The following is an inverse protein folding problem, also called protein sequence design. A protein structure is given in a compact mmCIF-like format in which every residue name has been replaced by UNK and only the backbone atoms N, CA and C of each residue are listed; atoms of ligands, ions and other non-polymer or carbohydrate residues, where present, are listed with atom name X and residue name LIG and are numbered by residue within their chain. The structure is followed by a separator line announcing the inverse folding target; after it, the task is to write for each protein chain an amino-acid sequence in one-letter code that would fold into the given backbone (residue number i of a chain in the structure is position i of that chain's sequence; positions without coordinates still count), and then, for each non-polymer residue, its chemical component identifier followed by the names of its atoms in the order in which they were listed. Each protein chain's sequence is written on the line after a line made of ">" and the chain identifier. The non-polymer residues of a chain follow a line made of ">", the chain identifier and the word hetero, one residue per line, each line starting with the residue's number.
data_IF_275139834796
#
_entry.id   IF_275139834796
#
_cell.length_a   1.000
_cell.length_b   1.000
_cell.length_c   1.000
_cell.angle_alpha   90.00
_cell.angle_beta   90.00
_cell.angle_gamma   90.00
#
_symmetry.space_group_name_H-M   'P 1'
#
loop_
_entity.id
_entity.type
_entity.pdbx_description
1 polymer ?
#
# COMPACT_ATOMS: atom_id res chain seq x y z
N UNK A 1 5.29 -13.95 7.84
CA UNK A 1 3.99 -13.54 7.58
C UNK A 1 4.18 -12.21 8.80
N UNK A 2 3.92 -10.86 8.46
CA UNK A 2 3.75 -10.17 8.98
C UNK A 2 2.45 -9.32 9.26
N UNK A 3 1.68 -10.03 9.24
CA UNK A 3 0.40 -9.63 9.28
C UNK A 3 -0.39 -10.79 10.83
N UNK A 4 -0.96 -9.62 11.61
CA UNK A 4 -0.97 -9.74 13.21
C UNK A 4 -2.27 -10.76 12.62
N UNK A 5 -2.33 -12.17 13.51
CA UNK A 5 -3.62 -13.54 14.02
C UNK A 5 -4.70 -12.40 13.95
N UNK A 6 -4.84 -11.29 14.87
CA UNK A 6 -5.71 -10.47 15.50
C UNK A 6 -6.16 -9.97 14.66
N UNK A 7 -5.43 -9.56 13.79
CA UNK A 7 -5.92 -8.76 12.35
C UNK A 7 -6.77 -9.63 11.39
N UNK A 8 -6.03 -10.69 11.11
CA UNK A 8 -7.24 -11.95 10.43
C UNK A 8 -8.26 -12.10 10.78
N UNK A 9 -8.08 -12.45 12.54
CA UNK A 9 -9.72 -12.94 12.93
C UNK A 9 -10.70 -11.42 12.30
N UNK A 10 -9.97 -10.52 13.13
CA UNK A 10 -11.15 -8.89 13.01
C UNK A 10 -12.02 -9.43 11.66
N UNK A 11 -10.96 -9.32 10.39
CA UNK A 11 -11.50 -9.36 9.14
C UNK A 11 -12.34 -10.72 8.62
N UNK A 12 -11.67 -11.67 9.19
CA UNK A 12 -12.86 -13.27 9.11
C UNK A 12 -14.18 -12.43 9.81
N UNK A 13 -14.10 -12.10 11.09
CA UNK A 13 -15.47 -12.19 11.81
C UNK A 13 -16.29 -11.23 10.88
N UNK A 14 -15.77 -10.12 9.92
CA UNK A 14 -16.70 -9.43 9.16
C UNK A 14 -16.96 -10.12 8.35
N UNK A 15 -15.96 -11.19 7.46
CA UNK A 15 -16.76 -12.03 6.06
C UNK A 15 -17.35 -13.06 6.93
N UNK A 16 -17.58 -13.81 7.90
CA UNK A 16 -18.17 -14.42 8.23
C UNK A 16 -19.78 -13.85 8.68
N UNK A 17 -19.55 -12.75 9.52
CA UNK A 17 -20.78 -11.92 9.63
C UNK A 17 -21.75 -11.53 8.59
N UNK A 18 -21.03 -11.00 7.12
CA UNK A 18 -21.46 -10.91 6.62
C UNK A 18 -22.28 -12.58 5.22
N UNK A 19 -21.32 -13.56 5.62
CA UNK A 19 -22.17 -14.58 4.82
C UNK A 19 -23.50 -15.20 6.10
N UNK A 20 -23.15 -15.50 7.36
CA UNK A 20 -24.75 -15.34 7.96
C UNK A 20 -25.84 -14.40 7.64
N UNK A 21 -25.24 -13.21 8.26
CA UNK A 21 -26.26 -11.72 8.09
C UNK A 21 -27.17 -11.85 6.20
N UNK A 22 -26.82 -12.52 5.62
CA UNK A 22 -26.90 -12.70 3.98
C UNK A 22 -27.94 -14.13 4.02
N UNK A 23 -28.31 -14.73 5.04
CA UNK A 23 -28.88 -16.09 4.94
C UNK A 23 -27.87 -17.18 4.39
N UNK A 24 -27.00 -17.14 5.09
CA UNK A 24 -25.89 -18.49 4.29
C UNK A 24 -25.69 -18.45 2.79
N UNK A 25 -25.62 -17.37 2.61
CA UNK A 25 -25.07 -17.12 0.71
C UNK A 25 -23.95 -16.41 0.51
N UNK A 26 -23.26 -17.41 -0.49
CA UNK A 26 -21.77 -16.43 -0.85
C UNK A 26 -21.57 -15.14 -0.49
N UNK A 27 -20.32 -14.84 0.36
CA UNK A 27 -20.15 -13.23 0.11
C UNK A 27 -19.91 -12.73 -1.52
N UNK A 28 -20.17 -11.74 -1.55
CA UNK A 28 -19.05 -11.31 -3.17
C UNK A 28 -17.64 -11.22 -2.47
N UNK A 29 -16.51 -11.73 -2.91
CA UNK A 29 -15.57 -11.45 -2.10
C UNK A 29 -14.84 -9.85 -3.05
N UNK A 30 -15.31 -9.62 -4.03
CA UNK A 30 -14.58 -8.47 -4.66
C UNK A 30 -14.82 -7.23 -4.10
N UNK A 31 -16.47 -7.31 -4.17
CA UNK A 31 -17.32 -6.20 -3.41
C UNK A 31 -16.90 -5.65 -1.63
N UNK A 32 -16.60 -6.88 -0.86
CA UNK A 32 -16.33 -7.07 0.27
C UNK A 32 -15.05 -6.75 0.60
N UNK A 33 -13.99 -7.13 -0.08
CA UNK A 33 -12.35 -6.79 -0.19
C UNK A 33 -12.49 -5.57 -0.65
N UNK A 34 -13.32 -4.67 -1.81
CA UNK A 34 -13.17 -3.17 -2.14
C UNK A 34 -13.89 -2.22 -0.78
N UNK A 35 -14.49 -2.67 0.18
CA UNK A 35 -14.94 -2.08 0.73
C UNK A 35 -13.71 -2.17 1.87
N UNK A 36 -13.94 -3.37 2.69
CA UNK A 36 -12.69 -3.46 3.98
C UNK A 36 -11.35 -3.14 3.76
N UNK A 37 -10.74 -3.22 2.37
CA UNK A 37 -9.41 -2.42 2.58
C UNK A 37 -9.69 -1.23 1.92
N UNK A 38 -10.94 -0.47 1.72
CA UNK A 38 -10.79 1.12 1.28
C UNK A 38 -9.62 1.91 1.98
N UNK A 39 -9.88 2.04 3.38
CA UNK A 39 -8.85 2.95 4.39
C UNK A 39 -7.68 2.36 3.96
N UNK A 40 -6.98 1.17 3.94
CA UNK A 40 -6.00 0.42 4.13
C UNK A 40 -5.48 1.13 3.27
N UNK A 41 -5.73 1.28 1.88
CA UNK A 41 -5.47 1.11 0.23
C UNK A 41 -5.25 2.68 0.28
N UNK A 42 -6.27 3.71 1.01
CA UNK A 42 -6.13 5.25 0.77
C UNK A 42 -4.55 5.30 1.75
N UNK A 43 -4.90 4.69 3.11
CA UNK A 43 -3.66 5.04 3.60
C UNK A 43 -2.19 4.90 3.10
N UNK A 44 -2.41 3.89 2.14
CA UNK A 44 -0.76 2.94 1.58
C UNK A 44 -0.47 4.32 0.46
N UNK A 45 -2.07 4.87 -0.12
CA UNK A 45 -1.44 5.90 -1.36
C UNK A 45 -0.54 6.93 -0.97
N UNK A 46 -1.33 7.48 0.29
CA UNK A 46 -0.78 8.54 0.93
C UNK A 46 0.46 8.65 1.41
N UNK A 47 0.92 7.16 1.74
CA UNK A 47 2.61 7.00 2.48
C UNK A 47 3.04 6.75 0.79
N UNK A 48 2.83 6.55 0.04
CA UNK A 48 3.40 6.36 -1.58
C UNK A 48 3.40 7.80 -2.10
N UNK A 49 2.67 8.68 -2.14
CA UNK A 49 3.02 9.95 -2.74
C UNK A 49 4.04 10.56 -1.80
N UNK A 50 3.93 10.56 0.14
CA UNK A 50 4.97 11.14 0.63
C UNK A 50 5.77 10.78 0.60
N UNK A 51 6.40 9.50 0.45
CA UNK A 51 7.34 8.53 0.03
C UNK A 51 8.16 9.35 -1.31
N UNK A 52 7.44 9.42 -2.41
CA UNK A 52 7.79 10.25 -4.03
C UNK A 52 8.44 11.64 -3.61
N UNK A 53 7.27 12.51 -2.53
CA UNK A 53 7.21 13.91 -2.63
C UNK A 53 9.04 14.06 -1.95
N UNK A 54 9.42 12.91 -0.62
CA UNK A 54 10.24 13.07 0.22
C UNK A 54 11.47 12.67 -1.05
N UNK A 55 11.91 12.17 -1.78
CA UNK A 55 12.79 11.31 -2.46
C UNK A 55 12.75 12.61 -3.55
N UNK A 56 11.71 13.25 -3.73
CA UNK A 56 12.25 14.17 -4.60
C UNK A 56 12.24 15.74 -3.70
N UNK A 57 13.20 16.17 -2.51
CA UNK A 57 12.67 17.03 -1.70
C UNK A 57 13.84 17.97 -2.64
N UNK A 58 14.91 17.39 -3.18
CA UNK A 58 16.15 18.71 -4.17
C UNK A 58 15.88 19.09 -5.69
N UNK A 59 14.27 18.67 -5.98
CA UNK A 59 13.60 18.76 -7.50
C UNK A 59 13.53 20.51 -7.69
N UNK A 60 13.29 21.24 -6.85
CA UNK A 60 13.24 22.63 -7.09
C UNK A 60 15.02 23.17 -7.46
N UNK A 61 15.95 22.96 -7.17
CA UNK A 61 17.48 22.99 -6.59
C UNK A 61 17.77 22.89 -7.78
N UNK A 62 17.51 21.41 -8.34
CA UNK A 62 18.09 20.91 -9.35
C UNK A 62 17.45 21.36 -10.40
N UNK A 63 16.17 21.45 -10.52
CA UNK A 63 15.63 22.51 -11.51
C UNK A 63 16.14 23.82 -11.91
N UNK A 64 15.95 24.69 -11.34
CA UNK A 64 16.86 25.68 -10.86
C UNK A 64 18.31 25.85 -11.66
N UNK A 65 19.16 24.84 -11.27
CA UNK A 65 20.56 24.73 -11.85
C UNK A 65 20.49 24.00 -13.02
N UNK A 66 19.58 23.30 -13.29
CA UNK A 66 19.62 22.71 -14.91
C UNK A 66 19.04 23.75 -15.95
N UNK A 67 17.92 24.94 -15.34
CA UNK A 67 17.81 26.10 -16.38
C UNK A 67 19.05 26.88 -16.49
N UNK A 68 19.64 27.30 -15.51
CA UNK A 68 20.86 28.41 -15.49
C UNK A 68 21.77 27.61 -16.07
N UNK A 69 22.06 25.90 -16.57
CA UNK A 69 22.80 25.80 -17.27
C UNK A 69 22.62 25.42 -18.28
N UNK A 70 20.91 25.39 -19.08
CA UNK A 70 20.63 25.50 -20.06
C UNK A 70 20.46 26.91 -20.53
N UNK A 71 20.51 27.92 -20.10
CA UNK A 71 20.49 29.04 -20.53
C UNK A 71 21.51 29.44 -21.02
N UNK A 72 22.86 29.06 -20.18
CA UNK A 72 24.42 29.49 -20.28
C UNK A 72 24.69 28.88 -21.81
N UNK A 73 24.23 27.26 -22.08
CA UNK A 73 24.73 26.84 -23.06
C UNK A 73 23.74 27.12 -24.15
N UNK A 74 22.74 27.40 -24.41
CA UNK A 74 21.88 28.01 -25.51
C UNK A 74 22.27 29.27 -26.04
N UNK A 75 22.72 30.34 -24.51
CA UNK A 75 23.50 31.51 -25.10
C UNK A 75 25.08 31.27 -26.05
N UNK A 76 25.85 30.55 -25.69
CA UNK A 76 27.13 29.96 -26.23
C UNK A 76 26.77 29.35 -27.62
N UNK A 77 25.95 28.73 -28.05
CA UNK A 77 25.39 27.74 -28.82
C UNK A 77 24.90 28.60 -29.94
N UNK A 78 24.34 30.03 -29.72
CA UNK A 78 23.32 30.63 -30.57
C UNK A 78 24.39 30.62 -31.73
N UNK A 79 23.34 30.26 -33.38
CA UNK A 79 23.77 30.57 -34.25
C UNK A 79 24.85 29.71 -35.34
N UNK A 80 25.24 28.38 -34.04
CA UNK A 80 25.71 27.45 -34.67
C UNK A 80 25.46 26.37 -34.96
N UNK A 81 25.39 26.15 -36.57
CA UNK A 81 24.71 25.24 -36.78
C UNK A 81 24.90 23.62 -37.14
N UNK A 82 26.37 23.51 -36.53
CA UNK A 82 27.05 22.18 -36.69
C UNK A 82 26.45 21.43 -34.83
N UNK A 83 25.93 22.59 -34.11
CA UNK A 83 25.51 22.46 -32.52
C UNK A 83 23.47 21.61 -32.48
N UNK A 84 23.05 21.78 -33.73
CA UNK A 84 21.61 21.74 -34.46
C UNK A 84 21.22 20.32 -33.71
N UNK A 85 21.57 19.21 -34.27
CA UNK A 85 21.03 18.32 -33.36
C UNK A 85 21.19 17.68 -31.60
N UNK A 86 21.93 18.40 -31.04
CA UNK A 86 22.46 18.41 -29.75
C UNK A 86 21.94 19.25 -28.98
N UNK A 87 21.02 20.45 -29.44
CA UNK A 87 20.20 21.50 -29.64
C UNK A 87 19.09 21.02 -28.85
N UNK A 88 18.63 20.25 -29.99
CA UNK A 88 17.55 19.31 -30.18
C UNK A 88 17.01 18.19 -29.08
N UNK A 89 18.31 17.43 -28.68
CA UNK A 89 18.19 16.65 -27.58
C UNK A 89 18.19 17.06 -26.36
N UNK A 90 19.19 18.47 -26.55
CA UNK A 90 18.97 18.99 -25.25
C UNK A 90 17.26 19.81 -24.94
N UNK A 91 16.55 20.33 -25.76
CA UNK A 91 15.37 20.55 -25.34
C UNK A 91 14.23 19.84 -25.17
N UNK A 92 14.72 18.47 -25.61
CA UNK A 92 13.60 17.11 -25.04
C UNK A 92 13.54 16.82 -23.94
N UNK A 93 15.08 17.16 -23.69
CA UNK A 93 15.21 16.52 -22.56
C UNK A 93 14.72 17.54 -21.53
N UNK A 94 15.19 18.99 -21.86
CA UNK A 94 14.37 19.95 -20.85
C UNK A 94 13.02 19.97 -20.61
N UNK A 95 12.27 20.20 -21.98
CA UNK A 95 11.25 19.66 -21.97
C UNK A 95 10.04 18.51 -21.07
N UNK A 96 10.82 17.15 -20.97
CA UNK A 96 10.16 16.79 -20.12
C UNK A 96 11.19 16.44 -18.64
N UNK A 97 12.25 17.25 -18.86
CA UNK A 97 12.14 18.19 -16.80
C UNK A 97 11.25 18.52 -16.72
N UNK A 98 11.20 19.83 -17.42
CA UNK A 98 9.73 20.72 -16.92
C UNK A 98 8.68 19.55 -16.89
N UNK A 99 8.16 19.02 -17.45
CA UNK A 99 6.82 17.98 -17.50
C UNK A 99 7.01 17.49 -16.03
N UNK A 100 7.90 16.69 -15.85
CA UNK A 100 8.55 16.04 -14.35
C UNK A 100 7.69 17.32 -13.12
N UNK A 101 8.84 18.37 -13.25
CA UNK A 101 8.35 19.31 -12.41
C UNK A 101 7.07 19.59 -11.68
N UNK A 102 6.20 19.65 -13.09
CA UNK A 102 5.00 20.45 -13.27
C UNK A 102 4.02 19.08 -12.45
N UNK A 103 4.54 17.55 -12.85
CA UNK A 103 3.79 16.62 -12.26
C UNK A 103 3.98 16.60 -11.04
N UNK A 104 5.27 16.94 -10.29
CA UNK A 104 5.68 16.51 -9.23
C UNK A 104 4.47 18.04 -8.02
N UNK A 105 4.57 19.16 -8.44
CA UNK A 105 3.98 20.28 -8.57
C UNK A 105 2.44 20.06 -7.83
N UNK A 106 2.27 19.23 -9.38
CA UNK A 106 0.52 18.57 -9.16
C UNK A 106 0.46 17.83 -7.89
N UNK A 107 1.12 16.92 -7.49
CA UNK A 107 1.08 16.11 -6.40
C UNK A 107 1.19 16.89 -5.15
N UNK A 108 2.21 17.26 -4.91
CA UNK A 108 2.19 18.06 -3.86
C UNK A 108 0.72 18.93 -3.17
N UNK A 109 0.18 19.49 -4.87
CA UNK A 109 -0.82 20.67 -4.08
C UNK A 109 -2.23 19.10 -3.63
N UNK A 110 -1.89 18.02 -4.51
CA UNK A 110 -2.94 17.04 -3.80
C UNK A 110 -3.11 16.39 -2.99
N UNK A 111 -1.31 16.68 -1.99
CA UNK A 111 -1.49 16.65 -0.72
C UNK A 111 -1.93 17.20 0.32
N UNK A 112 -2.14 18.66 -0.19
CA UNK A 112 -2.39 19.65 0.77
C UNK A 112 -3.96 19.97 1.16
N UNK A 113 -4.51 19.98 -0.39
CA UNK A 113 -5.71 20.12 -0.87
C UNK A 113 -6.84 19.04 0.16
N UNK A 114 -7.12 19.20 1.08
CA UNK A 114 -8.32 17.89 2.09
C UNK A 114 -9.49 18.07 1.49
N UNK A 115 -9.77 19.15 0.56
CA UNK A 115 -11.17 19.32 0.16
C UNK A 115 -11.77 18.30 -0.68
N UNK A 116 -10.99 17.52 -1.30
CA UNK A 116 -11.23 16.77 -2.89
C UNK A 116 -10.55 15.27 -2.85
N UNK A 117 -11.34 14.73 -1.82
CA UNK A 117 -10.94 13.53 -1.50
C UNK A 117 -11.70 12.64 -2.51
N UNK A 118 -10.25 12.04 -3.51
CA UNK A 118 -10.44 11.06 -3.79
C UNK A 118 -9.30 10.42 -4.03
N UNK A 119 -8.87 9.11 -3.46
CA UNK A 119 -7.62 8.68 -3.87
C UNK A 119 -6.70 8.26 -4.45
N UNK A 120 -7.81 8.01 -5.76
CA UNK A 120 -7.90 7.41 -7.05
C UNK A 120 -6.91 8.68 -7.84
N UNK A 121 -7.50 9.81 -8.02
CA UNK A 121 -6.36 11.19 -8.20
C UNK A 121 -5.15 10.70 -7.88
N UNK A 122 -4.97 10.56 -6.59
CA UNK A 122 -3.60 10.58 -5.92
C UNK A 122 -2.96 9.45 -6.84
N UNK A 123 -2.98 7.63 -6.47
CA UNK A 123 -2.11 7.12 -7.34
C UNK A 123 -1.97 7.33 -8.26
N UNK A 124 -2.99 7.70 -9.08
CA UNK A 124 -2.54 8.04 -10.83
C UNK A 124 -1.68 9.78 -10.86
N UNK A 125 -1.87 10.67 -10.21
CA UNK A 125 -0.38 11.43 -9.77
C UNK A 125 0.84 10.84 -9.65
N UNK A 126 0.72 9.83 -8.27
CA UNK A 126 2.16 9.80 -7.84
C UNK A 126 2.63 8.60 -8.86
N UNK A 127 1.83 7.75 -9.99
CA UNK A 127 2.28 7.06 -11.04
C UNK A 127 2.82 7.94 -12.07
N UNK A 128 2.09 9.17 -12.37
CA UNK A 128 2.65 9.97 -13.56
C UNK A 128 4.10 10.51 -13.13
N UNK A 129 4.45 10.95 -11.88
CA UNK A 129 5.79 11.34 -11.13
C UNK A 129 6.61 10.33 -11.53
N UNK A 130 6.23 9.31 -10.91
CA UNK A 130 6.93 7.83 -11.61
C UNK A 130 7.84 8.13 -12.86
N UNK A 131 6.55 7.38 -13.39
CA UNK A 131 6.62 7.86 -15.14
C UNK A 131 7.68 8.36 -15.54
N UNK A 132 7.53 9.79 -15.34
CA UNK A 132 8.18 11.14 -15.83
C UNK A 132 9.65 10.89 -15.28
N UNK A 133 9.70 10.34 -14.36
CA UNK A 133 11.13 10.11 -13.57
C UNK A 133 12.20 9.01 -14.56
N UNK A 134 11.55 8.58 -14.74
CA UNK A 134 12.23 6.98 -15.28
C UNK A 134 12.43 7.72 -16.78
N UNK A 135 11.27 8.71 -17.38
CA UNK A 135 11.50 9.09 -19.19
C UNK A 135 12.99 9.74 -18.65
N UNK A 136 13.00 11.10 -17.82
CA UNK A 136 14.35 12.15 -18.02
C UNK A 136 15.31 11.16 -17.57
N UNK A 137 15.35 10.56 -16.56
CA UNK A 137 16.24 9.93 -16.00
C UNK A 137 17.26 8.97 -17.42
N UNK A 138 16.52 8.19 -18.02
CA UNK A 138 16.73 7.55 -19.04
C UNK A 138 17.40 8.77 -20.62
N UNK A 139 16.63 9.46 -20.67
CA UNK A 139 16.87 10.68 -21.37
C UNK A 139 18.32 11.33 -21.44
N UNK A 140 18.80 11.23 -19.75
CA UNK A 140 19.71 11.88 -19.26
C UNK A 140 20.62 11.00 -19.84
N UNK A 141 20.74 9.47 -19.02
CA UNK A 141 21.87 8.53 -19.49
C UNK A 141 21.91 8.64 -21.00
N UNK A 142 21.15 9.14 -21.81
CA UNK A 142 21.32 8.79 -23.49
C UNK A 142 22.05 10.18 -23.68
N UNK A 143 21.24 11.49 -23.25
CA UNK A 143 22.30 12.64 -23.69
C UNK A 143 23.89 12.83 -23.60
N UNK A 144 24.18 12.11 -22.11
CA UNK A 144 25.50 12.38 -21.24
C UNK A 144 26.38 12.17 -22.37
N UNK A 145 26.61 11.06 -22.89
CA UNK A 145 27.78 10.42 -23.91
C UNK A 145 27.99 11.35 -24.76
N UNK A 146 26.90 12.31 -25.61
CA UNK A 146 26.80 12.70 -26.70
C UNK A 146 27.30 14.13 -26.28
N UNK A 147 27.84 14.60 -25.33
CA UNK A 147 28.74 15.84 -25.22
C UNK A 147 29.76 15.67 -25.50
N UNK A 148 30.43 14.53 -24.97
CA UNK A 148 32.62 14.47 -26.25
C UNK A 148 32.13 14.69 -27.68
N UNK A 149 31.17 14.42 -28.54
CA UNK A 149 31.13 14.91 -29.73
C UNK A 149 31.20 16.46 -29.81
N UNK A 150 30.95 17.31 -29.06
CA UNK A 150 30.99 18.59 -28.88
C UNK A 150 32.46 19.18 -28.51
N UNK A 151 33.72 19.13 -28.46
CA UNK A 151 34.49 19.50 -27.84
C UNK A 151 35.02 21.17 -27.61
N UNK A 152 34.29 21.94 -28.17
CA UNK A 152 34.33 23.91 -28.11
C UNK A 152 33.45 23.96 -27.01
N UNK A 153 32.44 23.37 -26.64
CA UNK A 153 31.33 23.46 -25.99
C UNK A 153 31.83 22.98 -24.53
N UNK A 154 33.08 22.39 -23.85
CA UNK A 154 33.29 21.22 -23.32
C UNK A 154 32.84 22.10 -21.93
N UNK A 155 33.65 23.43 -21.57
CA UNK A 155 33.57 24.28 -20.47
C UNK A 155 31.93 24.65 -19.74
N UNK A 156 31.15 24.19 -20.94
CA UNK A 156 29.81 24.73 -20.86
C UNK A 156 28.58 23.27 -20.45
N UNK A 157 29.43 22.53 -21.28
CA UNK A 157 28.96 20.92 -21.19
C UNK A 157 29.03 20.44 -19.87
N UNK A 158 30.45 20.41 -19.48
CA UNK A 158 30.85 19.82 -18.22
C UNK A 158 29.84 20.77 -16.79
N UNK A 159 29.36 21.66 -16.95
CA UNK A 159 28.30 22.61 -16.41
C UNK A 159 27.14 21.70 -16.33
N UNK A 160 26.76 21.63 -17.41
CA UNK A 160 25.00 20.77 -18.01
C UNK A 160 25.34 19.21 -17.42
N UNK A 161 26.82 18.73 -17.66
CA UNK A 161 27.02 17.24 -16.70
C UNK A 161 26.29 17.33 -15.47
N UNK A 162 26.98 18.14 -14.83
CA UNK A 162 27.18 18.42 -13.31
C UNK A 162 25.81 18.25 -12.69
N UNK A 163 24.71 19.29 -13.53
CA UNK A 163 23.34 19.49 -13.35
C UNK A 163 22.28 18.31 -13.66
N UNK A 164 22.56 17.54 -15.05
CA UNK A 164 22.05 16.27 -15.20
C UNK A 164 22.28 14.97 -14.11
N UNK A 165 23.47 15.36 -14.01
CA UNK A 165 23.65 14.07 -12.73
C UNK A 165 23.16 14.39 -11.67
N UNK A 166 23.13 15.53 -11.34
CA UNK A 166 22.75 15.73 -9.68
C UNK A 166 21.40 15.18 -9.98
N UNK A 167 20.55 15.62 -10.97
CA UNK A 167 18.77 15.29 -11.26
C UNK A 167 19.10 14.08 -11.49
N UNK A 168 19.68 12.89 -11.93
CA UNK A 168 19.60 11.81 -12.53
C UNK A 168 19.39 10.77 -10.82
N UNK A 169 20.47 10.75 -10.05
CA UNK A 169 20.52 10.26 -8.61
C UNK A 169 19.27 10.57 -7.71
N UNK A 170 18.64 11.84 -7.85
CA UNK A 170 17.67 12.31 -7.20
C UNK A 170 16.41 11.14 -7.86
N UNK A 171 16.66 11.14 -9.23
CA UNK A 171 15.17 10.31 -9.89
C UNK A 171 15.41 9.17 -9.78
N UNK A 172 16.64 8.64 -9.60
CA UNK A 172 16.85 7.22 -9.36
C UNK A 172 16.44 6.88 -8.07
N UNK A 173 17.10 7.58 -6.89
CA UNK A 173 16.07 7.88 -5.87
C UNK A 173 14.51 7.61 -5.23
N UNK A 174 13.84 8.30 -6.60
CA UNK A 174 12.26 8.32 -6.65
C UNK A 174 11.57 6.94 -7.32
N UNK A 175 12.46 6.40 -8.32
CA UNK A 175 12.22 5.36 -8.97
C UNK A 175 12.43 3.87 -8.49
N UNK A 176 13.21 4.16 -7.30
CA UNK A 176 13.02 2.85 -6.17
C UNK A 176 11.43 2.55 -5.84
N UNK A 177 10.30 3.94 -5.82
CA UNK A 177 9.51 3.61 -5.47
C UNK A 177 7.97 3.23 -6.70
N UNK A 178 8.94 3.11 -7.48
CA UNK A 178 8.10 2.51 -8.54
C UNK A 178 8.18 0.69 -8.50
N UNK A 179 9.07 0.06 -8.17
CA UNK A 179 9.43 -1.04 -8.10
C UNK A 179 8.65 -1.87 -7.01
N UNK A 180 7.77 -2.78 -6.25
CA UNK A 180 7.80 -3.47 -4.95
C UNK A 180 8.90 -3.87 -4.43
N UNK A 181 9.66 -4.81 -5.27
CA UNK A 181 10.79 -5.80 -5.07
C UNK A 181 11.58 -4.96 -4.38
N UNK A 182 12.00 -3.36 -5.27
CA UNK A 182 13.58 -2.86 -4.41
C UNK A 182 12.83 -1.71 -3.29
N UNK A 183 11.88 -1.63 -2.70
CA UNK A 183 11.11 -1.15 -2.15
C UNK A 183 11.38 -1.82 -0.59
N UNK A 184 11.16 -3.25 -0.47
CA UNK A 184 11.82 -4.05 0.88
C UNK A 184 13.18 -3.84 0.93
N UNK A 185 13.92 -3.58 0.17
CA UNK A 185 15.56 -3.80 0.57
C UNK A 185 15.83 -2.12 1.04
N UNK A 186 14.98 -0.87 0.76
CA UNK A 186 15.15 0.01 1.18
C UNK A 186 15.54 0.43 2.85
N UNK A 187 16.13 0.51 3.54
CA UNK A 187 15.54 1.03 4.59
C UNK A 187 14.60 2.16 4.94
N UNK A 188 14.87 3.19 4.19
CA UNK A 188 13.72 4.20 4.19
C UNK A 188 12.48 4.13 4.28
N UNK A 189 12.04 2.92 3.57
CA UNK A 189 10.62 2.79 2.57
C UNK A 189 10.17 1.51 3.41
N UNK A 190 11.02 1.08 4.06
CA UNK A 190 10.57 -0.43 4.83
C UNK A 190 9.15 -0.61 5.37
N UNK A 191 8.19 0.97 5.99
CA UNK A 191 7.46 1.01 6.67
C UNK A 191 6.09 0.95 4.93
N UNK A 192 6.37 1.54 3.91
CA UNK A 192 5.50 1.58 2.91
C UNK A 192 5.72 -0.12 2.13
N UNK A 193 6.34 -0.78 2.57
CA UNK A 193 6.45 -2.11 1.29
C UNK A 193 6.11 -2.73 2.59
N UNK A 194 6.14 -3.04 4.14
CA UNK A 194 5.69 -4.18 5.15
C UNK A 194 3.88 -4.23 4.64
N UNK A 195 3.64 -2.23 4.63
CA UNK A 195 1.75 -1.93 4.90
C UNK A 195 1.22 -2.82 3.41
N UNK A 196 2.37 -2.33 1.95
CA UNK A 196 1.73 -3.02 0.85
C UNK A 196 1.60 -4.40 0.73
N UNK A 197 2.31 -5.44 1.30
CA UNK A 197 2.92 -6.69 1.69
C UNK A 197 1.73 -7.09 2.89
N UNK A 198 1.23 -6.51 3.77
CA UNK A 198 0.45 -6.63 4.88
C UNK A 198 -1.26 -6.77 3.94
N UNK A 199 -1.37 -5.93 3.06
CA UNK A 199 -2.37 -5.81 2.07
C UNK A 199 -2.96 -7.01 1.42
N UNK A 200 -1.71 -7.34 0.96
CA UNK A 200 -1.53 -8.11 -0.34
C UNK A 200 -2.24 -9.74 0.93
N UNK A 201 -0.77 -10.00 1.75
CA UNK A 201 -1.33 -11.31 2.45
C UNK A 201 -2.73 -11.21 3.42
N UNK A 202 -3.28 -10.73 3.37
CA UNK A 202 -4.16 -10.00 4.59
C UNK A 202 -5.58 -10.93 3.83
N UNK A 203 -6.07 -10.86 2.18
CA UNK A 203 -7.33 -11.30 1.75
C UNK A 203 -6.92 -12.66 1.87
N UNK A 204 -5.80 -13.61 1.28
CA UNK A 204 -5.89 -14.88 1.32
C UNK A 204 -5.71 -15.84 2.79
N UNK A 205 -5.36 -15.09 3.35
CA UNK A 205 -5.60 -15.34 4.72
C UNK A 205 -6.86 -15.59 5.84
N UNK A 206 -7.42 -14.55 5.44
CA UNK A 206 -8.80 -14.39 5.93
C UNK A 206 -9.89 -15.56 4.94
N UNK A 207 -9.61 -15.39 3.73
CA UNK A 207 -10.39 -16.13 3.18
C UNK A 207 -10.51 -17.79 3.44
N UNK A 208 -8.99 -18.44 3.56
CA UNK A 208 -8.64 -19.43 3.83
C UNK A 208 -9.09 -19.64 5.76
N UNK A 209 -9.08 -19.17 6.32
CA UNK A 209 -9.81 -19.07 7.80
C UNK A 209 -11.50 -19.00 7.72
N UNK A 210 -12.20 -17.85 6.79
CA UNK A 210 -13.26 -17.95 6.51
C UNK A 210 -13.71 -19.20 6.11
N UNK A 211 -13.42 -19.25 4.91
CA UNK A 211 -13.92 -20.76 4.26
C UNK A 211 -13.75 -22.24 5.09
N UNK A 212 -12.78 -22.75 6.42
CA UNK A 212 -12.45 -23.22 7.07
C UNK A 212 -13.81 -23.37 7.95
N UNK A 213 -14.01 -22.05 8.44
CA UNK A 213 -14.89 -21.77 9.83
C UNK A 213 -16.72 -22.41 9.07
N UNK A 214 -16.82 -21.44 8.06
CA UNK A 214 -17.91 -21.36 6.99
C UNK A 214 -18.32 -23.31 7.21
N UNK A 215 -17.06 -23.84 6.56
CA UNK A 215 -17.56 -25.55 6.18
C UNK A 215 -17.55 -25.92 7.02
N UNK A 216 -17.26 -25.50 8.70
CA UNK A 216 -17.27 -26.56 9.59
C UNK A 216 -18.40 -26.16 10.54
N UNK A 217 -19.61 -24.79 10.22
CA UNK A 217 -20.38 -24.17 10.74
C UNK A 217 -21.58 -25.58 11.30
N UNK A 218 -21.92 -26.54 10.52
CA UNK A 218 -23.18 -27.58 10.60
C UNK A 218 -22.43 -28.86 11.50
N UNK A 219 -21.17 -28.50 11.91
CA UNK A 219 -20.48 -29.60 12.92
C UNK A 219 -21.13 -28.85 14.00
N UNK A 220 -20.17 -27.42 14.27
CA UNK A 220 -19.91 -26.98 15.20
C UNK A 220 -21.26 -26.18 15.92
N UNK A 221 -22.60 -26.33 15.55
CA UNK A 221 -24.15 -25.90 15.93
C UNK A 221 -24.47 -26.87 16.90
N UNK A 222 -24.29 -28.01 16.65
CA UNK A 222 -24.84 -28.73 17.78
C UNK A 222 -23.98 -29.08 18.27
N UNK A 223 -22.64 -28.65 18.61
CA UNK A 223 -21.24 -28.77 19.52
C UNK A 223 -21.33 -27.62 20.12
N UNK A 224 -21.99 -26.60 19.50
CA UNK A 224 -22.24 -25.13 20.45
C UNK A 224 -23.83 -25.76 21.37
N UNK A 225 -24.32 -25.96 20.55
CA UNK A 225 -25.79 -26.10 21.47
C UNK A 225 -25.63 -26.87 23.07
N UNK A 226 -24.85 -28.19 22.57
CA UNK A 226 -24.44 -28.85 23.97
C UNK A 226 -23.77 -27.92 24.80
N UNK A 227 -22.80 -27.37 24.60
CA UNK A 227 -22.57 -26.18 25.51
C UNK A 227 -23.39 -24.84 26.10
N UNK A 228 -24.54 -24.70 25.58
CA UNK A 228 -25.28 -23.38 26.12
C UNK A 228 -25.80 -23.92 26.94
N UNK A 229 -26.01 -23.67 28.39
CA UNK A 229 -27.30 -23.39 29.30
C UNK A 229 -28.02 -23.05 29.43
N UNK A 230 -29.23 -23.48 28.85
CA UNK A 230 -30.65 -22.62 28.86
C UNK A 230 -30.79 -21.52 27.99
N UNK A 231 -29.92 -21.84 26.92
CA UNK A 231 -29.85 -20.48 25.45
C UNK A 231 -29.79 -21.71 24.26
N UNK A 232 -30.54 -21.20 23.13
CA UNK A 232 -30.34 -21.53 22.22
C UNK A 232 -29.26 -20.88 20.94
N UNK A 233 -28.56 -21.42 19.79
CA UNK A 233 -27.44 -21.15 19.17
C UNK A 233 -28.51 -19.57 18.43
N UNK A 234 -29.99 -19.78 18.60
CA UNK A 234 -30.98 -19.17 17.39
C UNK A 234 -30.72 -17.95 17.85
N UNK A 235 -30.62 -17.76 19.22
CA UNK A 235 -30.60 -16.24 20.04
C UNK A 235 -29.66 -15.68 20.11
N UNK A 236 -28.33 -16.55 19.80
CA UNK A 236 -27.05 -15.65 19.70
C UNK A 236 -27.33 -14.47 18.68
N UNK A 237 -26.54 -13.58 19.01
CA UNK A 237 -26.39 -12.35 18.15
C UNK A 237 -25.29 -12.76 17.37
N UNK A 238 -25.39 -12.50 15.96
CA UNK A 238 -24.05 -13.10 15.07
C UNK A 238 -23.03 -12.77 15.07
N UNK A 239 -22.53 -11.53 15.79
CA UNK A 239 -21.26 -11.61 16.17
C UNK A 239 -20.98 -11.92 17.03
N UNK A 240 -21.71 -12.84 17.90
CA UNK A 240 -21.26 -13.85 19.56
C UNK A 240 -21.11 -14.99 18.58
N UNK A 241 -22.04 -15.55 17.54
CA UNK A 241 -22.13 -16.50 16.99
C UNK A 241 -20.83 -16.82 16.33
N UNK A 242 -20.37 -15.73 15.40
CA UNK A 242 -19.05 -15.74 14.47
C UNK A 242 -17.66 -16.00 15.47
N UNK A 243 -17.86 -14.98 16.51
CA UNK A 243 -16.38 -15.15 17.13
C UNK A 243 -16.86 -16.59 18.09
N UNK A 244 -17.68 -17.17 18.34
CA UNK A 244 -17.73 -19.02 18.99
C UNK A 244 -17.77 -19.73 18.02
N UNK A 245 -17.83 -19.61 16.65
CA UNK A 245 -17.49 -20.38 15.01
C UNK A 245 -15.78 -20.47 15.37
N UNK A 246 -15.38 -18.91 15.01
CA UNK A 246 -14.03 -18.98 14.90
C UNK A 246 -13.20 -19.45 15.67
N UNK A 247 -13.57 -19.09 17.32
CA UNK A 247 -12.83 -20.21 18.59
C UNK A 247 -13.13 -21.97 18.33
N UNK A 248 -14.58 -22.01 18.20
CA UNK A 248 -14.48 -23.54 18.13
C UNK A 248 -13.51 -23.97 16.81
N UNK A 249 -13.31 -23.63 16.00
CA UNK A 249 -12.44 -23.76 14.71
C UNK A 249 -10.83 -24.03 14.86
N UNK A 250 -10.15 -22.99 15.48
CA UNK A 250 -9.03 -22.63 15.83
C UNK A 250 -8.57 -23.48 17.16
N UNK A 251 -9.47 -23.73 18.25
CA UNK A 251 -9.73 -24.72 18.99
C UNK A 251 -9.44 -26.69 18.30
N UNK A 252 -10.62 -26.81 18.03
CA UNK A 252 -10.60 -27.93 17.59
C UNK A 252 -10.38 -28.41 16.20
N UNK A 253 -9.82 -27.90 15.25
CA UNK A 253 -9.87 -28.23 14.05
C UNK A 253 -7.79 -27.40 13.40
N UNK A 254 -8.38 -26.57 14.41
CA UNK A 254 -6.45 -25.98 14.08
C UNK A 254 -5.56 -26.10 15.40
N UNK A 255 -6.00 -26.86 16.14
CA UNK A 255 -5.56 -27.12 17.56
C UNK A 255 -4.92 -26.11 18.42
N UNK A 256 -5.45 -24.80 18.23
CA UNK A 256 -4.33 -23.85 19.06
C UNK A 256 -4.78 -23.95 20.53
N UNK A 257 -3.44 -23.39 21.30
CA UNK A 257 -3.82 -23.36 22.91
C UNK A 257 -5.03 -23.06 23.28
N UNK A 258 -5.75 -22.72 24.11
CA UNK A 258 -6.86 -22.74 24.74
C UNK A 258 -7.02 -21.40 25.42
N UNK A 259 -5.35 -20.64 26.05
CA UNK A 259 -5.10 -19.51 26.38
C UNK A 259 -5.19 -18.43 24.89
N UNK A 260 -5.00 -18.54 24.33
CA UNK A 260 -5.18 -17.74 23.07
C UNK A 260 -6.27 -17.81 22.47
N UNK A 261 -6.80 -18.86 22.50
CA UNK A 261 -8.10 -18.44 21.96
C UNK A 261 -9.19 -17.75 22.90
N UNK A 262 -9.02 -18.46 24.00
CA UNK A 262 -10.13 -17.29 25.04
C UNK A 262 -9.27 -15.99 24.93
N UNK A 263 -7.61 -15.33 24.62
CA UNK A 263 -7.68 -14.38 24.94
C UNK A 263 -8.03 -13.54 23.15
N UNK A 264 -7.93 -13.73 22.36
CA UNK A 264 -8.29 -13.45 20.93
C UNK A 264 -10.04 -13.40 21.02
N UNK A 265 -10.79 -14.47 21.28
CA UNK A 265 -12.04 -14.26 21.30
C UNK A 265 -12.56 -13.01 22.69
N UNK A 266 -12.08 -12.81 23.58
CA UNK A 266 -12.63 -11.86 24.62
C UNK A 266 -12.31 -10.62 23.83
N UNK A 267 -10.70 -10.25 23.38
CA UNK A 267 -10.69 -8.66 22.67
C UNK A 267 -11.21 -8.81 21.46
N UNK A 268 -11.91 -10.02 20.41
CA UNK A 268 -12.96 -9.63 20.06
C UNK A 268 -14.46 -9.51 20.34
N UNK A 269 -14.62 -10.24 21.12
CA UNK A 269 -16.07 -9.85 22.09
C UNK A 269 -16.06 -8.38 22.47
N UNK A 270 -14.92 -7.90 23.27
CA UNK A 270 -15.13 -6.43 23.71
C UNK A 270 -14.99 -5.12 22.76
N UNK A 271 -14.50 -5.94 21.58
CA UNK A 271 -14.67 -4.69 20.60
C UNK A 271 -15.69 -4.71 19.51
N UNK A 272 -16.18 -5.70 19.20
CA UNK A 272 -17.17 -5.85 17.99
C UNK A 272 -19.04 -6.23 18.99
N UNK A 273 -18.84 -6.95 20.35
CA UNK A 273 -19.92 -7.42 20.89
C UNK A 273 -20.27 -6.53 21.81
N UNK A 274 -19.54 -5.93 22.64
CA UNK A 274 -19.33 -5.44 24.22
C UNK A 274 -19.35 -6.39 25.36
N UNK A 275 -19.67 -5.50 26.79
CA UNK A 275 -18.64 -5.69 27.50
C UNK A 275 -19.27 -6.81 28.44
N UNK A 276 -20.89 -7.33 28.33
CA UNK A 276 -21.37 -8.50 29.05
C UNK A 276 -20.69 -9.94 27.68
N UNK A 277 -20.43 -9.40 26.45
CA UNK A 277 -20.30 -10.54 25.36
C UNK A 277 -19.04 -11.75 26.24
N UNK A 278 -17.96 -10.82 26.45
CA UNK A 278 -16.93 -11.23 26.59
C UNK A 278 -16.80 -12.41 27.82
N UNK A 279 -17.07 -12.12 28.83
CA UNK A 279 -17.10 -12.94 29.73
C UNK A 279 -18.23 -14.48 29.53
N UNK A 280 -18.93 -14.19 28.95
CA UNK A 280 -19.89 -15.26 28.34
C UNK A 280 -19.28 -15.76 27.18
N UNK A 281 -18.61 -15.62 25.98
CA UNK A 281 -17.79 -16.00 25.35
C UNK A 281 -16.62 -16.55 25.91
N UNK A 282 -16.34 -16.32 26.85
CA UNK A 282 -14.98 -17.03 27.21
C UNK A 282 -15.18 -18.10 28.66
N UNK A 283 -16.46 -18.18 29.00
CA UNK A 283 -16.95 -19.27 29.60
C UNK A 283 -17.23 -20.71 28.95
N UNK A 284 -18.05 -20.00 27.60
CA UNK A 284 -18.42 -21.38 26.76
C UNK A 284 -16.81 -21.79 25.91
N UNK A 285 -15.80 -21.41 25.42
CA UNK A 285 -14.66 -21.68 24.98
C UNK A 285 -13.76 -22.27 26.52
N UNK A 286 -13.82 -22.00 27.22
CA UNK A 286 -13.26 -22.91 28.82
C UNK A 286 -14.17 -24.38 28.48
N UNK A 287 -15.69 -24.22 28.45
CA UNK A 287 -16.16 -25.40 28.85
C UNK A 287 -16.00 -26.54 27.60
N UNK A 288 -16.05 -25.86 26.36
CA UNK A 288 -15.22 -26.25 25.44
C UNK A 288 -14.16 -27.16 25.58
N UNK A 289 -13.30 -26.70 25.96
CA UNK A 289 -11.51 -27.10 25.96
C UNK A 289 -11.65 -28.35 27.26
N UNK A 290 -12.76 -28.04 28.35
CA UNK A 290 -12.70 -29.39 29.13
C UNK A 290 -13.43 -30.59 28.85
N UNK A 291 -14.34 -30.31 27.34
CA UNK A 291 -14.84 -31.00 27.48
C UNK A 291 -14.30 -31.82 26.22
N UNK A 292 -13.32 -31.78 25.13
CA UNK A 292 -12.26 -32.34 24.57
C UNK A 292 -11.57 -33.46 25.23
#
# INVERSE_FOLDING_TARGET
>A
MNITRSKIRQSALSFIYTYLANGSQPVDSELFWTIALEKERDNLRKMHAKAVLHACRDAEDSARLLADRLETLENRMHGDMTTAALRDEITRYAGQSIAFDAALRSLQYSMVDKLRDSSAPLAQRTGEVLRLAAVVEAMGRELLPRFADYPAYRPQLEGLTAAVNRRARMLTGCMILATPAELSSNKEFTGLARQAQDIQELRPAVETLAAGVIAHIPLMEPRLEGLLNNYSVERLGYVDKVILYISLYELEVNGLDVPIVVSEATALANEFSGSKSAPFIHGIIAAAAASK
#
